data_IF_228119422555
#
_entry.id   IF_228119422555
#
_cell.length_a   1.000
_cell.length_b   1.000
_cell.length_c   1.000
_cell.angle_alpha   90.00
_cell.angle_beta   90.00
_cell.angle_gamma   90.00
#
_symmetry.space_group_name_H-M   'P 1'
#
loop_
_entity.id
_entity.type
_entity.pdbx_description
1 polymer ?
#
# COMPACT_ATOMS: atom_id res chain seq x y z
N UNK A 1 3.68 -3.39 -15.70
CA UNK A 1 2.65 -4.80 -16.17
C UNK A 1 3.29 -5.56 -17.14
N UNK A 2 4.30 -5.51 -17.86
CA UNK A 2 4.52 -6.83 -17.96
C UNK A 2 5.27 -7.64 -17.73
N UNK A 3 5.40 -7.80 -16.13
CA UNK A 3 6.05 -8.36 -15.28
C UNK A 3 5.14 -9.37 -14.33
N UNK A 4 3.52 -9.22 -15.06
CA UNK A 4 2.42 -10.30 -13.87
C UNK A 4 2.09 -11.37 -13.79
N UNK A 5 3.22 -12.38 -13.10
CA UNK A 5 2.75 -13.69 -12.99
C UNK A 5 1.51 -14.18 -13.54
N UNK A 6 0.22 -13.64 -12.90
CA UNK A 6 -1.19 -13.85 -12.61
C UNK A 6 -1.95 -13.00 -13.45
N UNK A 7 -3.15 -13.79 -14.16
CA UNK A 7 -4.13 -12.34 -14.66
C UNK A 7 -4.68 -11.68 -13.72
N UNK A 8 -4.78 -10.44 -13.85
CA UNK A 8 -5.83 -9.49 -12.65
C UNK A 8 -7.04 -8.99 -13.87
N UNK A 9 -7.56 -8.68 -12.63
CA UNK A 9 -9.10 -7.56 -13.17
C UNK A 9 -9.33 -6.51 -12.67
N UNK A 10 -9.24 -5.63 -13.61
CA UNK A 10 -9.01 -4.07 -13.04
C UNK A 10 -11.23 -4.02 -13.17
N UNK A 11 -11.36 -3.36 -11.75
CA UNK A 11 -13.11 -3.23 -12.12
C UNK A 11 -12.98 -1.37 -11.41
N UNK A 12 -13.22 -0.51 -12.75
CA UNK A 12 -13.52 0.97 -12.65
C UNK A 12 -14.84 1.15 -11.99
N UNK A 13 -15.17 1.67 -11.09
CA UNK A 13 -16.73 2.13 -10.86
C UNK A 13 -16.50 3.72 -10.93
N UNK A 14 -17.26 3.86 -11.78
CA UNK A 14 -18.22 5.10 -12.50
C UNK A 14 -19.21 5.42 -12.29
N UNK A 15 -19.81 6.75 -11.58
CA UNK A 15 -21.11 7.67 -12.10
C UNK A 15 -21.10 7.82 -13.34
N UNK A 16 -22.65 7.46 -13.82
CA UNK A 16 -22.82 7.86 -15.14
C UNK A 16 -22.73 9.39 -15.63
N UNK A 17 -23.07 10.35 -14.52
CA UNK A 17 -22.99 11.28 -14.64
C UNK A 17 -22.11 12.46 -15.13
N UNK A 18 -20.15 11.64 -14.43
CA UNK A 18 -19.60 11.81 -14.89
C UNK A 18 -18.67 11.59 -15.90
N UNK A 19 -19.35 10.98 -16.75
CA UNK A 19 -19.24 10.70 -18.39
C UNK A 19 -19.56 11.43 -19.25
N UNK A 20 -20.58 11.89 -18.94
CA UNK A 20 -21.04 13.09 -19.69
C UNK A 20 -20.71 14.73 -19.26
N UNK A 21 -19.74 14.79 -17.98
CA UNK A 21 -19.75 15.98 -17.61
C UNK A 21 -18.43 16.53 -18.18
N UNK A 22 -18.58 17.75 -18.59
CA UNK A 22 -17.47 18.93 -18.97
C UNK A 22 -16.54 19.22 -17.83
N UNK A 23 -16.43 19.21 -16.44
CA UNK A 23 -15.48 19.33 -15.69
C UNK A 23 -14.37 18.98 -16.06
N UNK A 24 -13.35 19.39 -14.62
CA UNK A 24 -12.48 18.88 -14.45
C UNK A 24 -12.58 17.19 -14.19
N UNK A 25 -13.09 16.96 -13.56
CA UNK A 25 -13.75 15.59 -12.86
C UNK A 25 -13.91 14.53 -14.09
N UNK A 26 -14.84 14.87 -15.01
CA UNK A 26 -15.50 14.29 -16.37
C UNK A 26 -14.30 13.78 -17.18
N UNK A 27 -13.43 15.13 -17.23
CA UNK A 27 -11.96 15.00 -18.14
C UNK A 27 -10.93 13.77 -17.54
N UNK A 28 -11.08 14.29 -15.83
CA UNK A 28 -10.47 12.95 -15.78
C UNK A 28 -10.42 11.56 -15.54
N UNK A 29 -11.92 10.97 -15.37
CA UNK A 29 -12.49 10.12 -15.34
C UNK A 29 -12.66 9.44 -16.95
N UNK A 30 -12.44 10.42 -18.08
CA UNK A 30 -12.11 9.94 -19.15
C UNK A 30 -11.19 9.53 -19.62
N UNK A 31 -10.02 10.36 -19.16
CA UNK A 31 -8.38 10.07 -19.26
C UNK A 31 -7.73 9.14 -18.84
N UNK A 32 -8.54 8.64 -17.39
CA UNK A 32 -8.26 7.23 -16.77
C UNK A 32 -8.88 6.26 -17.24
N UNK A 33 -9.65 6.22 -18.00
CA UNK A 33 -10.36 5.20 -18.24
C UNK A 33 -9.56 5.37 -19.53
N UNK A 34 -9.00 5.82 -20.38
CA UNK A 34 -8.71 5.15 -21.61
C UNK A 34 -7.35 5.02 -21.40
N UNK A 35 -6.77 5.43 -20.29
CA UNK A 35 -5.20 4.59 -19.11
C UNK A 35 -5.72 3.36 -19.14
N UNK A 36 -6.48 2.93 -18.64
CA UNK A 36 -6.60 1.82 -18.11
C UNK A 36 -6.83 1.24 -19.55
N UNK A 37 -7.52 1.41 -20.45
CA UNK A 37 -7.61 0.35 -21.37
C UNK A 37 -6.54 0.29 -22.62
N UNK A 38 -5.31 1.51 -22.56
CA UNK A 38 -4.23 1.31 -22.82
C UNK A 38 -3.06 0.04 -22.05
N UNK A 39 -3.36 0.08 -20.85
CA UNK A 39 -2.98 -0.91 -19.70
C UNK A 39 -3.64 -2.68 -20.49
N UNK A 40 -4.66 -2.55 -21.15
CA UNK A 40 -5.38 -3.68 -21.40
C UNK A 40 -4.36 -4.15 -22.80
N UNK A 41 -4.38 -2.94 -23.91
CA UNK A 41 -4.14 -3.53 -24.82
C UNK A 41 -2.27 -4.16 -24.56
N UNK A 42 -1.84 -3.53 -23.97
CA UNK A 42 -0.36 -3.77 -23.60
C UNK A 42 0.05 -5.13 -23.12
N UNK A 43 -1.05 -5.77 -22.25
CA UNK A 43 -1.39 -7.05 -21.91
C UNK A 43 -2.61 -7.82 -21.95
N UNK A 44 -2.84 -8.15 -22.94
CA UNK A 44 -4.48 -8.65 -22.93
C UNK A 44 -4.72 -9.60 -22.13
N UNK A 45 -3.96 -10.66 -22.27
CA UNK A 45 -3.96 -12.15 -21.49
C UNK A 45 -3.77 -11.65 -20.05
N UNK A 46 -3.16 -10.74 -19.42
CA UNK A 46 -2.61 -11.04 -17.97
C UNK A 46 -3.85 -9.62 -17.56
N UNK A 47 -4.47 -8.68 -17.89
CA UNK A 47 -5.08 -7.53 -17.80
C UNK A 47 -6.95 -7.66 -17.93
N UNK A 48 -7.42 -7.47 -17.59
CA UNK A 48 -8.89 -7.43 -17.77
C UNK A 48 -10.04 -6.38 -17.18
N UNK A 49 -9.94 -5.46 -18.27
CA UNK A 49 -10.88 -4.12 -17.68
C UNK A 49 -12.04 -4.45 -17.43
N UNK A 50 -13.17 -4.48 -16.13
CA UNK A 50 -14.90 -4.00 -15.94
C UNK A 50 -15.06 -3.10 -15.54
N UNK A 51 -15.77 -2.08 -16.75
CA UNK A 51 -16.33 -0.83 -15.95
C UNK A 51 -17.38 -0.92 -15.40
N UNK A 52 -17.55 -0.45 -14.23
CA UNK A 52 -19.05 -0.72 -13.32
C UNK A 52 -19.48 0.51 -13.61
N UNK A 53 -20.63 0.88 -14.42
CA UNK A 53 -21.49 2.80 -14.27
C UNK A 53 -22.22 1.72 -13.30
N UNK A 54 -22.15 3.46 -12.47
CA UNK A 54 -23.08 3.65 -10.86
C UNK A 54 -24.30 4.91 -11.43
N UNK A 55 -25.47 4.25 -11.23
CA UNK A 55 -26.01 5.12 -11.31
C UNK A 55 -26.68 5.35 -9.43
N UNK A 56 -27.43 6.52 -9.57
CA UNK A 56 -27.75 6.78 -8.24
C UNK A 56 -29.30 5.74 -7.84
N UNK A 57 -29.22 5.34 -6.77
CA UNK A 57 -30.01 4.97 -5.83
C UNK A 57 -29.95 3.28 -6.17
N UNK A 58 -29.05 2.78 -6.93
CA UNK A 58 -28.89 1.27 -7.87
C UNK A 58 -28.41 0.84 -6.22
N UNK A 59 -28.56 -0.74 -7.31
CA UNK A 59 -27.89 -1.52 -6.57
C UNK A 59 -26.55 -1.78 -6.66
N UNK A 60 -25.84 -1.22 -8.00
CA UNK A 60 -24.51 -1.39 -8.41
C UNK A 60 -23.78 0.13 -7.21
N UNK A 61 -24.56 1.04 -6.70
CA UNK A 61 -23.82 1.76 -6.04
C UNK A 61 -23.78 1.27 -4.90
N UNK A 62 -25.17 0.44 -3.82
CA UNK A 62 -24.77 -0.66 -3.08
C UNK A 62 -23.98 -1.46 -3.00
N UNK A 63 -23.70 -1.99 -4.23
CA UNK A 63 -21.99 -3.05 -4.64
C UNK A 63 -20.77 -1.86 -4.64
N UNK A 64 -20.74 -0.95 -5.14
CA UNK A 64 -19.72 -0.52 -5.14
C UNK A 64 -19.42 0.62 -3.10
N UNK A 65 -20.09 0.79 -2.35
CA UNK A 65 -20.17 1.13 -1.12
C UNK A 65 -19.80 -0.06 -0.48
N UNK A 66 -20.04 -1.39 -0.36
CA UNK A 66 -19.47 -2.21 0.23
C UNK A 66 -18.33 -2.68 -0.43
N UNK A 67 -18.24 -2.81 -1.57
CA UNK A 67 -16.74 -2.97 -1.69
C UNK A 67 -16.01 -1.83 -1.10
N UNK A 68 -16.36 -0.77 -0.62
CA UNK A 68 -15.37 0.21 -0.13
C UNK A 68 -14.83 1.67 -0.56
N UNK A 69 -15.96 1.81 -2.13
CA UNK A 69 -15.66 2.77 -2.82
C UNK A 69 -16.56 4.24 -1.69
N UNK A 70 -15.48 5.08 -1.97
CA UNK A 70 -15.74 6.30 -1.28
C UNK A 70 -16.04 7.51 -2.31
N UNK A 71 -17.21 8.32 -1.91
CA UNK A 71 -18.22 9.28 -2.66
C UNK A 71 -16.99 10.54 -2.69
N UNK A 72 -17.37 11.13 -3.89
CA UNK A 72 -16.75 12.58 -4.06
C UNK A 72 -18.39 13.79 -3.94
N UNK A 73 -18.45 14.00 -2.48
CA UNK A 73 -19.60 15.26 -2.63
C UNK A 73 -19.37 16.38 -3.41
N UNK A 74 -20.72 16.20 -4.18
CA UNK A 74 -20.80 17.32 -5.40
C UNK A 74 -22.26 17.86 -5.81
N UNK A 75 -22.55 18.54 -5.28
CA UNK A 75 -23.72 19.47 -5.37
C UNK A 75 -25.49 18.29 -4.98
N UNK A 76 -25.22 18.40 -3.79
CA UNK A 76 -26.10 17.65 -3.15
C UNK A 76 -26.05 15.67 -3.94
N UNK A 77 -25.73 14.72 -4.70
CA UNK A 77 -25.58 14.32 -4.89
C UNK A 77 -24.09 13.40 -4.93
N UNK A 78 -23.92 12.38 -4.21
CA UNK A 78 -22.67 11.11 -4.33
C UNK A 78 -22.57 10.38 -5.72
N UNK A 79 -21.33 11.57 -6.42
CA UNK A 79 -20.49 10.72 -7.40
C UNK A 79 -19.16 9.54 -6.99
N UNK A 80 -19.61 8.30 -7.33
CA UNK A 80 -18.63 7.77 -7.33
C UNK A 80 -17.69 7.06 -8.33
N UNK A 81 -16.41 7.39 -7.89
CA UNK A 81 -14.49 7.00 -9.48
C UNK A 81 -13.96 6.48 -8.45
N UNK A 82 -13.96 5.37 -8.50
CA UNK A 82 -12.58 4.33 -7.94
C UNK A 82 -12.24 3.40 -8.12
N UNK A 83 -11.27 2.92 -8.18
CA UNK A 83 -11.19 1.68 -8.96
C UNK A 83 -10.78 0.27 -7.82
N UNK A 84 -11.01 -1.36 -8.15
CA UNK A 84 -10.10 -2.27 -7.65
C UNK A 84 -9.47 -2.99 -8.80
N UNK A 85 -8.74 -3.25 -7.89
CA UNK A 85 -7.72 -4.77 -8.80
C UNK A 85 -7.75 -5.72 -7.94
N UNK A 86 -7.91 -7.06 -8.90
CA UNK A 86 -8.66 -8.70 -8.57
C UNK A 86 -7.52 -9.50 -9.00
N UNK A 87 -6.68 -9.86 -8.79
CA UNK A 87 -5.72 -11.33 -8.67
C UNK A 87 -6.75 -11.97 -9.09
N UNK A 88 -6.06 -13.31 -9.70
CA UNK A 88 -6.57 -14.66 -9.90
C UNK A 88 -6.76 -15.23 -8.50
N UNK A 89 -5.75 -15.09 -7.67
CA UNK A 89 -5.92 -15.82 -6.33
C UNK A 89 -6.81 -15.50 -5.40
N UNK A 90 -7.65 -14.25 -5.60
CA UNK A 90 -9.15 -13.38 -5.07
C UNK A 90 -8.39 -12.19 -4.06
N UNK A 91 -6.78 -12.14 -3.74
CA UNK A 91 -6.41 -10.85 -3.62
C UNK A 91 -6.58 -9.59 -3.98
N UNK A 92 -7.35 -8.65 -3.56
CA UNK A 92 -7.61 -7.62 -4.45
C UNK A 92 -6.80 -6.36 -3.31
N UNK A 93 -7.20 -5.13 -4.34
CA UNK A 93 -6.26 -3.91 -4.12
C UNK A 93 -7.36 -2.93 -4.35
N UNK A 94 -7.64 -1.50 -3.12
CA UNK A 94 -8.54 -0.53 -3.94
C UNK A 94 -7.95 0.80 -3.72
N UNK A 95 -8.72 1.71 -4.65
CA UNK A 95 -8.22 2.72 -4.49
C UNK A 95 -9.95 3.24 -4.53
N UNK A 96 -10.28 4.07 -3.09
CA UNK A 96 -11.20 4.25 -3.11
C UNK A 96 -11.87 5.43 -3.45
N UNK A 97 -11.32 6.21 -4.24
CA UNK A 97 -11.57 7.79 -4.78
C UNK A 97 -10.14 7.91 -5.88
N UNK A 98 -10.77 8.25 -7.35
CA UNK A 98 -9.68 8.51 -7.85
C UNK A 98 -9.53 10.54 -8.12
N UNK A 99 -8.94 10.85 -6.84
CA UNK A 99 -9.11 12.26 -6.93
C UNK A 99 -8.37 13.10 -8.11
N UNK A 100 -8.65 14.29 -9.17
CA UNK A 100 -7.85 15.07 -9.94
C UNK A 100 -6.73 15.45 -9.31
N UNK A 101 -6.53 15.22 -8.54
CA UNK A 101 -5.23 16.69 -7.44
C UNK A 101 -4.70 15.38 -7.61
N UNK A 102 -4.70 14.54 -7.56
CA UNK A 102 -3.74 12.66 -7.50
C UNK A 102 -3.58 12.30 -8.93
N UNK A 103 -3.97 12.87 -10.20
CA UNK A 103 -3.75 12.33 -11.38
C UNK A 103 -2.82 11.74 -11.95
N UNK A 104 -1.27 12.74 -11.26
CA UNK A 104 0.19 12.26 -11.52
C UNK A 104 0.08 11.04 -10.89
N UNK A 105 -0.03 10.59 -9.95
CA UNK A 105 0.12 9.35 -9.33
C UNK A 105 -0.30 8.20 -9.54
N UNK A 106 -1.43 8.45 -10.06
CA UNK A 106 -2.34 7.06 -10.86
C UNK A 106 -1.24 6.09 -11.44
N UNK A 107 -0.76 6.28 -12.24
CA UNK A 107 0.35 5.18 -13.04
C UNK A 107 0.96 4.56 -11.54
N UNK A 108 2.04 5.46 -11.00
CA UNK A 108 2.45 4.81 -9.48
C UNK A 108 1.61 4.20 -8.99
N UNK A 109 0.18 4.31 -8.48
CA UNK A 109 -0.13 3.77 -7.59
C UNK A 109 -0.88 2.36 -8.18
N UNK A 110 -1.35 2.72 -9.40
CA UNK A 110 -1.53 0.95 -10.20
C UNK A 110 -0.30 0.06 -9.95
N UNK A 111 0.94 0.57 -11.04
CA UNK A 111 2.03 -0.14 -10.76
C UNK A 111 2.55 -1.00 -9.35
N UNK A 112 1.99 0.22 -8.71
CA UNK A 112 2.42 -0.31 -6.86
C UNK A 112 1.36 -1.66 -6.26
N UNK A 113 0.61 -1.02 -6.94
CA UNK A 113 -0.90 -2.22 -6.43
C UNK A 113 -1.07 -3.94 -7.78
N UNK A 114 -0.26 -3.31 -8.45
CA UNK A 114 0.15 -4.87 -9.33
C UNK A 114 1.42 -4.77 -8.93
N UNK A 115 2.26 -5.25 -8.49
CA UNK A 115 3.59 -5.16 -8.06
C UNK A 115 3.38 -6.39 -6.55
N UNK A 116 2.11 -5.63 -6.12
CA UNK A 116 1.86 -6.29 -4.72
C UNK A 116 1.07 -7.38 -4.80
N UNK A 117 -0.06 -7.52 -5.66
CA UNK A 117 -0.85 -8.69 -6.27
C UNK A 117 0.40 -9.63 -6.70
N UNK A 118 0.89 -9.27 -7.48
CA UNK A 118 1.89 -9.92 -8.57
C UNK A 118 2.80 -10.90 -7.21
N UNK A 119 3.16 -10.37 -5.80
CA UNK A 119 3.90 -11.09 -4.77
C UNK A 119 2.99 -12.03 -4.79
N UNK A 120 3.54 -13.48 -4.60
CA UNK A 120 2.92 -14.76 -3.87
C UNK A 120 2.63 -14.75 -2.59
N UNK A 121 3.45 -14.16 -1.89
CA UNK A 121 3.63 -13.62 -0.30
C UNK A 121 3.92 -12.20 0.02
N UNK A 122 3.66 -11.31 0.66
CA UNK A 122 3.79 -10.20 1.23
C UNK A 122 5.66 -10.14 1.51
N UNK A 123 5.92 -9.47 1.32
CA UNK A 123 7.50 -9.18 1.85
C UNK A 123 8.02 -8.92 3.39
N UNK A 124 8.70 -10.32 4.12
CA UNK A 124 8.33 -9.66 5.36
C UNK A 124 9.57 -8.62 5.77
N UNK A 125 8.64 -7.85 6.74
CA UNK A 125 10.13 -6.93 7.08
C UNK A 125 9.76 -7.42 9.02
N UNK A 126 11.34 -7.05 9.48
CA UNK A 126 11.78 -6.87 10.79
C UNK A 126 11.82 -5.71 11.13
N UNK A 127 10.97 -5.17 12.48
CA UNK A 127 11.58 -3.53 13.15
C UNK A 127 12.16 -3.88 14.26
N UNK A 128 13.34 -3.51 14.23
CA UNK A 128 14.17 -3.24 15.65
C UNK A 128 13.83 -1.37 16.04
N UNK A 129 13.32 -1.65 17.24
CA UNK A 129 12.99 -0.26 17.95
C UNK A 129 13.05 -0.51 19.11
N UNK A 130 14.71 -0.32 19.74
CA UNK A 130 14.84 -0.69 20.96
C UNK A 130 14.15 0.57 22.11
N UNK A 131 14.42 1.73 22.29
CA UNK A 131 13.96 2.57 22.54
C UNK A 131 12.55 3.40 22.69
N UNK A 132 11.96 2.75 21.73
CA UNK A 132 10.32 3.74 21.50
C UNK A 132 9.66 1.96 21.34
N UNK A 133 8.38 2.22 21.89
CA UNK A 133 7.61 0.91 21.69
C UNK A 133 6.86 0.66 20.33
N UNK A 134 7.48 -0.67 19.98
CA UNK A 134 7.05 -0.72 18.22
C UNK A 134 6.18 -1.78 18.53
N UNK A 135 4.58 -1.99 17.91
CA UNK A 135 3.77 -2.75 17.65
C UNK A 135 3.24 -2.97 16.37
N UNK A 136 3.46 -3.92 15.60
CA UNK A 136 2.90 -4.32 14.15
C UNK A 136 1.29 -3.95 13.97
N UNK A 137 0.31 -4.31 15.02
CA UNK A 137 -1.11 -3.21 15.20
C UNK A 137 -0.95 -1.94 15.52
N UNK A 138 -0.11 -0.82 15.66
CA UNK A 138 -0.11 0.06 16.24
C UNK A 138 -0.94 0.15 17.07
N UNK A 139 -0.92 -0.98 17.79
CA UNK A 139 -1.53 -0.37 19.34
C UNK A 139 -0.56 0.05 20.25
N UNK A 140 -0.34 1.04 21.31
CA UNK A 140 0.54 1.35 22.05
C UNK A 140 1.81 1.92 21.22
N UNK A 141 2.52 1.59 19.77
CA UNK A 141 3.38 2.10 19.32
C UNK A 141 3.94 3.61 18.96
N UNK A 142 4.47 4.01 19.67
CA UNK A 142 4.95 5.06 19.33
C UNK A 142 4.94 5.56 17.72
N UNK A 143 5.27 4.69 16.72
CA UNK A 143 5.41 4.28 15.48
C UNK A 143 3.87 4.27 15.00
N UNK A 144 2.78 4.53 14.99
CA UNK A 144 1.72 3.60 14.92
C UNK A 144 1.37 3.60 13.41
N UNK A 145 1.72 5.46 12.88
CA UNK A 145 1.16 5.24 11.54
C UNK A 145 2.17 4.90 10.70
N UNK A 146 3.43 4.89 10.84
CA UNK A 146 4.32 3.53 10.29
C UNK A 146 4.15 2.44 10.40
N UNK A 147 3.90 2.18 11.49
CA UNK A 147 3.15 0.50 11.44
C UNK A 147 1.98 0.09 10.52
N UNK A 148 1.37 0.80 10.42
CA UNK A 148 -0.32 1.00 9.69
C UNK A 148 -0.05 0.76 8.05
N UNK A 149 1.42 2.14 7.35
CA UNK A 149 1.60 2.46 6.53
C UNK A 149 2.37 1.52 5.82
N UNK A 150 3.34 0.48 6.87
CA UNK A 150 4.24 -0.64 6.61
C UNK A 150 3.32 -1.91 6.24
N UNK A 151 2.01 -2.48 6.81
CA UNK A 151 1.24 -3.05 6.84
C UNK A 151 0.51 -3.44 5.65
N UNK A 152 0.01 -2.21 5.00
CA UNK A 152 -0.55 -2.53 3.64
C UNK A 152 0.26 -2.93 2.91
N UNK A 153 1.04 -2.51 2.90
CA UNK A 153 2.39 -3.89 1.91
C UNK A 153 2.90 -4.86 1.96
N UNK A 154 3.31 -4.76 3.54
CA UNK A 154 4.61 -5.52 4.05
C UNK A 154 3.94 -6.52 5.14
N UNK A 155 4.52 -7.87 5.07
CA UNK A 155 4.23 -8.61 6.75
C UNK A 155 5.16 -7.90 7.48
N UNK A 156 4.93 -7.08 9.11
CA UNK A 156 5.56 -6.78 9.58
C UNK A 156 5.73 -7.53 11.04
N UNK A 157 6.96 -7.81 11.51
CA UNK A 157 7.27 -8.26 12.57
C UNK A 157 8.28 -7.40 13.53
N UNK A 158 7.62 -7.69 14.99
CA UNK A 158 8.88 -6.85 15.86
C UNK A 158 9.72 -7.73 16.01
N UNK A 159 11.35 -6.90 16.00
CA UNK A 159 12.41 -7.81 16.61
C UNK A 159 12.60 -7.36 18.13
N UNK A 160 12.83 -8.67 18.62
CA UNK A 160 13.15 -7.85 20.36
C UNK A 160 14.72 -7.47 20.79
N UNK A 161 15.32 -6.97 21.18
CA UNK A 161 16.41 -6.18 21.57
C UNK A 161 17.31 -7.07 21.69
N UNK A 162 16.68 -7.76 22.66
CA UNK A 162 17.32 -9.78 23.04
C UNK A 162 17.89 -10.78 21.71
N UNK A 163 17.20 -10.72 20.63
CA UNK A 163 17.09 -11.30 20.00
C UNK A 163 18.65 -11.71 19.56
N UNK A 164 18.77 -12.79 19.62
CA UNK A 164 20.21 -13.58 19.41
C UNK A 164 20.13 -13.84 17.74
N UNK A 165 19.34 -13.95 17.09
CA UNK A 165 19.21 -14.38 15.29
C UNK A 165 18.19 -13.65 14.81
N UNK A 166 18.40 -12.90 13.58
CA UNK A 166 16.94 -12.89 12.85
C UNK A 166 16.87 -13.70 11.85
N UNK A 167 15.22 -13.84 11.84
CA UNK A 167 14.87 -14.75 10.84
C UNK A 167 15.25 -15.04 9.39
N UNK A 168 15.51 -16.16 8.88
CA UNK A 168 15.62 -16.27 7.47
C UNK A 168 14.78 -15.66 6.59
N UNK A 169 13.75 -15.72 6.44
CA UNK A 169 12.37 -15.14 6.10
C UNK A 169 12.41 -13.55 6.22
N UNK A 170 12.95 -13.12 7.00
CA UNK A 170 12.80 -11.41 6.69
C UNK A 170 13.89 -11.11 5.63
N UNK A 171 13.22 -10.06 4.59
CA UNK A 171 13.98 -9.70 3.80
C UNK A 171 14.21 -8.65 4.40
N UNK A 172 14.08 -7.70 5.13
CA UNK A 172 14.55 -6.48 5.35
C UNK A 172 14.51 -6.48 6.83
N UNK A 173 15.48 -5.96 7.70
CA UNK A 173 15.63 -5.42 8.60
C UNK A 173 15.40 -4.20 8.85
N UNK A 174 14.26 -2.91 9.63
CA UNK A 174 14.12 -1.57 9.59
C UNK A 174 14.64 -1.50 11.55
N UNK A 175 15.60 -0.74 11.11
CA UNK A 175 16.04 -0.13 12.74
C UNK A 175 15.79 1.23 13.09
N UNK A 176 14.98 1.30 13.74
CA UNK A 176 14.34 2.92 14.28
C UNK A 176 14.89 3.45 14.91
N UNK A 177 15.94 4.35 15.29
CA UNK A 177 17.05 5.11 16.24
C UNK A 177 17.38 3.87 17.37
N UNK A 178 18.09 2.98 16.70
CA UNK A 178 18.53 1.41 17.40
C UNK A 178 19.79 2.09 18.64
N UNK A 179 20.45 3.54 18.43
CA UNK A 179 21.41 4.13 19.13
C UNK A 179 22.42 3.28 19.38
N UNK A 180 23.02 2.89 20.58
CA UNK A 180 23.96 1.50 20.61
C UNK A 180 23.13 0.16 20.58
N UNK A 181 23.83 -0.87 19.94
CA UNK A 181 23.02 -1.88 19.85
C UNK A 181 23.64 -2.84 20.51
N UNK A 182 22.38 -3.83 21.52
CA UNK A 182 22.70 -4.85 22.46
C UNK A 182 23.69 -5.48 21.74
N UNK A 183 25.04 -6.17 22.46
CA UNK A 183 26.19 -6.95 21.10
C UNK A 183 25.33 -8.63 20.96
N UNK A 184 24.27 -8.74 21.70
CA UNK A 184 23.83 -10.30 21.35
C UNK A 184 23.28 -9.77 19.97
N UNK A 185 22.72 -8.55 19.84
CA UNK A 185 21.95 -8.59 18.37
C UNK A 185 22.68 -7.61 17.51
N UNK A 186 23.76 -7.39 17.93
CA UNK A 186 24.58 -6.32 16.99
C UNK A 186 25.12 -7.72 15.97
N UNK A 187 25.69 -9.02 16.91
CA UNK A 187 26.38 -10.09 16.36
C UNK A 187 24.98 -10.72 15.76
N UNK A 188 23.71 -10.93 15.89
CA UNK A 188 22.55 -11.09 14.91
C UNK A 188 22.52 -10.87 13.59
N UNK A 189 22.47 -9.01 13.90
CA UNK A 189 22.65 -8.50 12.57
C UNK A 189 23.64 -8.55 11.69
N UNK A 190 24.54 -8.94 12.25
CA UNK A 190 26.19 -9.27 11.37
C UNK A 190 25.83 -10.41 10.82
N UNK A 191 25.51 -11.58 11.39
CA UNK A 191 24.90 -12.84 10.73
C UNK A 191 24.07 -12.51 9.35
N UNK A 192 23.02 -11.55 9.78
CA UNK A 192 22.44 -11.43 8.68
C UNK A 192 22.69 -10.91 7.61
N UNK A 193 22.97 -9.58 8.09
CA UNK A 193 23.92 -8.93 6.27
C UNK A 193 24.94 -9.88 6.13
N UNK A 194 25.78 -10.91 6.88
CA UNK A 194 26.57 -11.45 6.10
C UNK A 194 26.02 -12.80 5.23
N UNK A 195 24.93 -13.10 5.44
CA UNK A 195 23.89 -14.03 4.54
C UNK A 195 23.21 -13.11 3.47
N UNK A 196 23.49 -11.99 2.91
CA UNK A 196 23.03 -10.85 2.06
C UNK A 196 21.59 -10.90 2.70
N UNK A 197 21.10 -10.34 3.76
CA UNK A 197 20.33 -9.86 4.54
C UNK A 197 20.64 -8.17 4.52
N UNK A 198 19.28 -7.46 4.15
CA UNK A 198 19.44 -5.77 3.96
C UNK A 198 18.89 -5.32 5.54
N UNK A 199 19.50 -4.45 5.51
CA UNK A 199 19.80 -3.09 7.12
C UNK A 199 19.08 -1.80 6.26
N UNK A 200 18.02 -1.67 6.99
CA UNK A 200 17.86 0.03 6.25
C UNK A 200 18.05 0.77 8.11
N UNK A 201 18.95 1.75 8.42
CA UNK A 201 19.17 2.53 10.00
C UNK A 201 18.10 4.03 9.56
N UNK A 202 17.38 4.06 10.23
CA UNK A 202 16.59 5.44 10.63
C UNK A 202 17.06 5.84 11.83
N UNK A 203 18.10 7.05 11.75
CA UNK A 203 18.77 7.59 12.94
C UNK A 203 18.44 9.18 13.34
N UNK A 204 17.88 9.03 13.95
CA UNK A 204 17.77 11.04 14.84
C UNK A 204 18.31 11.38 15.28
N UNK A 205 19.38 12.28 14.42
CA UNK A 205 20.72 12.60 15.45
C UNK A 205 20.29 13.68 16.37
N UNK A 206 19.24 14.15 16.40
CA UNK A 206 18.65 15.20 17.69
C UNK A 206 17.36 14.45 18.27
N UNK A 207 17.36 13.16 18.47
CA UNK A 207 16.53 12.66 19.29
C UNK A 207 16.05 12.89 20.60
N UNK A 208 15.11 13.73 20.60
CA UNK A 208 14.79 13.92 22.13
C UNK A 208 14.10 13.17 23.09
N UNK A 209 14.34 11.50 22.66
CA UNK A 209 14.50 10.20 23.38
C UNK A 209 15.90 9.98 24.30
N UNK A 210 16.73 10.43 23.08
CA UNK A 210 18.21 10.31 23.68
C UNK A 210 18.80 11.47 24.63
N UNK A 211 18.20 12.82 24.88
CA UNK A 211 18.44 13.73 25.61
C UNK A 211 17.69 13.78 26.86
N UNK A 212 16.60 12.93 27.07
CA UNK A 212 15.38 12.72 28.21
C UNK A 212 15.68 11.66 28.62
N UNK A 213 16.53 10.51 28.28
CA UNK A 213 17.20 9.32 29.05
C UNK A 213 19.03 10.17 29.66
N UNK A 214 19.29 10.61 29.60
CA UNK A 214 20.96 11.35 30.04
C UNK A 214 21.09 12.34 31.02
N UNK A 215 19.29 12.81 31.61
CA UNK A 215 19.38 13.96 32.45
C UNK A 215 18.33 12.95 33.54
#
# INVERSE_FOLDING_TARGET
VAALRQPVTIRLYVSEKLQSAWDELGAHAARTTAFLARCVLAAPDKIRLEIRRIKPFSDMEKQAVSEGMLPFPENEEELYFGLKVIAADGRSALIPALKPERRALLESDLNRILHGLNEERKVKIGVFSPRLPFSPDGKGSAFASLAALLQEYYEVFEIPAGSSLVPQDISVVLALDPGRLPPVFAYALDQYVMRGGKVVFLVDPYSEVRHALQG
#
